data_IF_334075142065
#
_entry.id   IF_334075142065
#
_cell.length_a   1.000
_cell.length_b   1.000
_cell.length_c   1.000
_cell.angle_alpha   90.00
_cell.angle_beta   90.00
_cell.angle_gamma   90.00
#
_symmetry.space_group_name_H-M   'P 1'
#
loop_
_entity.id
_entity.type
_entity.pdbx_description
1 polymer ?
#
# COMPACT_ATOMS: atom_id res chain seq x y z
N UNK A 1 18.30 -36.75 -15.34
CA UNK A 1 17.47 -37.07 -14.38
C UNK A 1 17.53 -36.04 -13.16
N UNK A 2 17.34 -34.82 -13.37
CA UNK A 2 17.21 -33.80 -12.48
C UNK A 2 15.70 -32.59 -12.51
N UNK A 3 15.15 -33.31 -13.45
CA UNK A 3 13.91 -32.36 -14.05
C UNK A 3 12.53 -32.83 -13.09
N UNK A 4 12.38 -34.07 -12.20
CA UNK A 4 11.38 -34.22 -11.52
C UNK A 4 10.88 -33.61 -10.34
N UNK A 5 12.25 -33.19 -9.82
CA UNK A 5 11.44 -32.63 -8.24
C UNK A 5 11.48 -31.07 -8.54
N UNK A 6 11.75 -30.68 -9.49
CA UNK A 6 11.46 -29.04 -9.86
C UNK A 6 10.30 -29.24 -10.44
N UNK A 7 9.78 -30.10 -11.29
CA UNK A 7 8.28 -30.29 -11.78
C UNK A 7 7.29 -30.33 -10.54
N UNK A 8 7.78 -31.05 -9.67
CA UNK A 8 6.76 -31.59 -8.31
C UNK A 8 6.38 -30.30 -7.30
N UNK A 9 7.78 -28.68 -7.98
CA UNK A 9 7.11 -27.83 -6.62
C UNK A 9 6.55 -26.96 -7.25
N UNK A 10 6.31 -26.92 -8.92
CA UNK A 10 5.33 -25.82 -9.85
C UNK A 10 3.75 -26.51 -9.20
N UNK A 11 3.65 -27.37 -8.92
CA UNK A 11 2.16 -28.25 -9.32
C UNK A 11 1.61 -27.23 -7.77
N UNK A 12 2.16 -27.42 -7.18
CA UNK A 12 1.44 -27.18 -5.45
C UNK A 12 0.81 -25.76 -5.47
N UNK A 13 1.66 -24.64 -6.02
CA UNK A 13 1.08 -23.63 -5.62
C UNK A 13 -0.56 -22.98 -5.77
N UNK A 14 -1.45 -22.78 -4.80
CA UNK A 14 -2.66 -22.49 -5.15
C UNK A 14 -2.42 -20.96 -6.19
N UNK A 15 -3.26 -20.79 -6.49
CA UNK A 15 -3.65 -18.86 -7.07
C UNK A 15 -3.74 -18.45 -6.01
N UNK A 16 -2.31 -17.53 -5.91
CA UNK A 16 -2.83 -16.43 -4.78
C UNK A 16 -3.87 -15.43 -5.82
N UNK A 17 -4.84 -15.27 -5.80
CA UNK A 17 -5.53 -13.89 -6.05
C UNK A 17 -5.09 -13.00 -5.40
N UNK A 18 -4.83 -12.05 -6.25
CA UNK A 18 -4.44 -10.63 -5.54
C UNK A 18 -5.73 -9.71 -5.78
N UNK A 19 -5.97 -9.37 -4.38
CA UNK A 19 -7.49 -8.51 -4.26
C UNK A 19 -6.86 -7.33 -5.46
N UNK A 20 -8.47 -7.50 -6.21
CA UNK A 20 -8.65 -6.34 -7.37
C UNK A 20 -8.83 -5.00 -6.41
N UNK A 21 -7.69 -4.13 -6.82
CA UNK A 21 -7.96 -2.91 -6.42
C UNK A 21 -8.38 -1.76 -7.11
N UNK A 22 -9.53 -2.02 -6.08
CA UNK A 22 -10.78 -0.97 -6.86
C UNK A 22 -9.98 0.85 -7.33
N UNK A 23 -10.45 1.30 -7.84
CA UNK A 23 -10.04 2.90 -8.19
C UNK A 23 -10.29 3.79 -6.82
N UNK A 24 -9.08 4.34 -6.63
CA UNK A 24 -9.16 5.39 -5.61
C UNK A 24 -10.29 5.40 -4.31
N UNK A 25 -9.62 4.36 -3.55
CA UNK A 25 -9.84 4.34 -2.18
C UNK A 25 -9.85 5.41 -0.97
N UNK A 26 -8.64 6.07 -1.06
CA UNK A 26 -7.75 6.94 -0.11
C UNK A 26 -7.64 8.72 -0.95
N UNK A 27 -8.18 9.39 -0.54
CA UNK A 27 -7.66 11.06 -0.85
C UNK A 27 -7.09 11.28 -0.20
N UNK A 28 -5.41 11.53 -0.62
CA UNK A 28 -4.37 12.49 0.10
C UNK A 28 -4.61 13.89 -0.29
N UNK A 29 -4.71 14.44 0.94
CA UNK A 29 -4.43 15.99 1.59
C UNK A 29 -2.95 16.01 2.13
N UNK A 30 -2.40 16.71 1.01
CA UNK A 30 -0.68 17.38 1.40
C UNK A 30 -0.63 18.54 2.06
N UNK A 31 -1.66 19.03 2.55
CA UNK A 31 -1.79 20.21 3.29
C UNK A 31 -2.60 20.25 4.58
N UNK A 32 -2.16 19.89 5.70
CA UNK A 32 -2.56 19.79 6.98
C UNK A 32 -3.60 20.19 7.29
N UNK A 33 -3.77 21.80 6.45
CA UNK A 33 -5.12 22.72 7.49
C UNK A 33 -6.48 22.23 6.68
N UNK A 34 -6.02 21.89 5.16
CA UNK A 34 -7.27 21.57 4.13
C UNK A 34 -7.98 20.41 4.64
N UNK A 35 -6.66 19.22 5.03
CA UNK A 35 -6.97 18.23 5.71
C UNK A 35 -7.97 18.08 6.87
N UNK A 36 -7.67 19.00 7.81
CA UNK A 36 -8.69 18.99 9.33
C UNK A 36 -9.66 19.81 8.85
N UNK A 37 -9.77 20.82 7.91
CA UNK A 37 -11.19 21.89 7.88
C UNK A 37 -12.25 20.69 6.82
N UNK A 38 -11.78 19.35 6.21
CA UNK A 38 -12.72 18.29 5.81
C UNK A 38 -12.87 17.34 6.36
N UNK A 39 -12.26 17.31 7.62
CA UNK A 39 -12.49 15.92 8.69
C UNK A 39 -13.60 16.69 9.41
N UNK A 40 -13.55 18.08 9.85
CA UNK A 40 -14.35 18.39 10.70
C UNK A 40 -15.90 18.60 9.99
N UNK A 41 -15.61 19.47 8.48
CA UNK A 41 -16.96 19.20 8.12
C UNK A 41 -17.35 17.93 8.24
N UNK A 42 -16.51 16.90 7.76
CA UNK A 42 -17.32 15.41 7.89
C UNK A 42 -17.66 14.43 8.50
N UNK A 43 -17.23 14.99 9.59
CA UNK A 43 -17.29 13.88 11.37
C UNK A 43 -16.26 12.96 11.19
N UNK A 44 -15.14 13.29 10.43
CA UNK A 44 -14.49 11.79 10.06
C UNK A 44 -12.91 11.87 10.90
N UNK A 45 -12.66 11.13 11.13
CA UNK A 45 -11.19 10.79 11.80
C UNK A 45 -9.82 11.25 10.94
N UNK A 46 -8.89 11.56 11.20
CA UNK A 46 -7.91 11.91 10.17
C UNK A 46 -6.88 10.58 10.38
N UNK A 47 -6.52 10.62 9.24
CA UNK A 47 -5.44 9.63 8.77
C UNK A 47 -3.91 10.66 9.14
N UNK A 48 -3.16 10.57 10.01
CA UNK A 48 -2.33 11.26 9.43
C UNK A 48 -0.58 10.73 9.04
N UNK A 49 -0.09 10.77 8.01
CA UNK A 49 1.01 9.82 7.57
C UNK A 49 2.19 10.91 7.27
N UNK A 50 3.42 10.89 8.18
CA UNK A 50 4.39 11.76 8.07
C UNK A 50 5.53 10.69 7.51
N UNK A 51 6.62 10.89 6.47
CA UNK A 51 7.76 10.14 5.45
C UNK A 51 8.82 11.63 5.79
N UNK A 52 9.55 11.11 5.96
CA UNK A 52 11.12 11.43 5.56
C UNK A 52 11.78 11.40 4.20
N UNK A 53 12.41 12.08 3.26
CA UNK A 53 12.64 11.79 2.05
C UNK A 53 13.45 10.69 2.27
N UNK A 54 14.27 10.37 3.34
CA UNK A 54 15.22 8.90 3.76
C UNK A 54 14.69 8.50 5.32
N UNK A 55 14.69 7.58 5.57
CA UNK A 55 14.33 6.70 6.58
C UNK A 55 15.58 5.46 6.83
N UNK A 56 16.39 5.58 7.75
CA UNK A 56 17.35 4.38 7.98
C UNK A 56 18.17 4.52 7.13
N UNK A 57 18.59 5.40 6.42
CA UNK A 57 19.50 5.29 5.26
C UNK A 57 18.89 5.47 3.77
N UNK A 58 17.90 4.49 3.39
CA UNK A 58 17.03 4.33 1.85
C UNK A 58 16.16 5.73 1.86
N UNK A 59 16.97 6.01 0.89
CA UNK A 59 16.38 6.63 -0.32
C UNK A 59 14.78 6.65 -0.44
N UNK A 60 13.83 7.48 -0.48
CA UNK A 60 12.63 7.26 -0.48
C UNK A 60 11.90 8.91 -1.34
N UNK A 61 11.77 8.35 -2.46
CA UNK A 61 10.96 9.57 -3.41
C UNK A 61 9.37 9.04 -3.45
N UNK A 62 8.73 9.91 -2.50
CA UNK A 62 7.04 9.40 -2.32
C UNK A 62 6.61 10.20 -3.37
#
# INVERSE_FOLDING_TARGET
>A
MCLLPLLTLLVGMPPVDAEENPAVRIVWHANLEKGLALAKQTNRPVFLVSGAPACLGVPGIW
#
